data_IF_997632209601
#
_entry.id   IF_997632209601
#
_cell.length_a   1.000
_cell.length_b   1.000
_cell.length_c   1.000
_cell.angle_alpha   90.00
_cell.angle_beta   90.00
_cell.angle_gamma   90.00
#
_symmetry.space_group_name_H-M   'P 1'
#
loop_
_entity.id
_entity.type
_entity.pdbx_description
1 polymer ?
#
# COMPACT_ATOMS: atom_id res chain seq x y z
N UNK A 1 7.48 6.83 34.46
CA UNK A 1 5.91 6.27 34.17
C UNK A 1 5.49 7.82 34.02
N UNK A 2 5.33 7.94 32.78
CA UNK A 2 4.51 9.91 32.31
C UNK A 2 3.38 8.93 31.91
N UNK A 3 2.53 8.50 32.36
CA UNK A 3 0.91 8.24 32.09
C UNK A 3 0.59 9.82 31.38
N UNK A 4 0.46 9.90 30.18
CA UNK A 4 -0.26 11.13 29.43
C UNK A 4 -1.54 10.95 29.93
N UNK A 5 -2.55 11.36 30.12
CA UNK A 5 -3.83 11.17 29.97
C UNK A 5 -4.29 11.51 28.78
N UNK A 6 -4.97 11.01 28.22
CA UNK A 6 -5.71 10.97 26.89
C UNK A 6 -6.26 12.52 26.33
N UNK A 7 -6.70 12.57 27.83
CA UNK A 7 -7.22 14.48 27.51
C UNK A 7 -6.10 15.49 27.35
N UNK A 8 -4.79 14.79 28.04
CA UNK A 8 -3.88 15.76 27.55
C UNK A 8 -3.36 15.69 26.20
N UNK A 9 -2.97 14.56 25.48
CA UNK A 9 -2.82 13.93 24.04
C UNK A 9 -4.04 15.21 22.84
N UNK A 10 -5.43 15.04 23.56
CA UNK A 10 -6.16 15.73 22.97
C UNK A 10 -6.15 17.70 22.71
N UNK A 11 -6.13 17.98 23.82
CA UNK A 11 -5.50 19.45 23.74
C UNK A 11 -4.59 19.77 23.16
N UNK A 12 -4.11 19.18 22.81
CA UNK A 12 -2.66 19.14 21.64
C UNK A 12 -3.37 19.20 19.77
N UNK A 13 -4.86 18.41 19.82
CA UNK A 13 -4.94 18.03 18.72
C UNK A 13 -6.61 18.50 18.46
N UNK A 14 -7.29 20.05 19.33
CA UNK A 14 -8.41 20.69 18.65
C UNK A 14 -9.42 20.00 19.48
N UNK A 15 -10.05 20.09 20.24
CA UNK A 15 -11.44 20.16 21.23
C UNK A 15 -12.97 19.98 20.80
N UNK A 16 -13.04 18.85 19.61
CA UNK A 16 -14.43 18.80 19.38
C UNK A 16 -14.69 17.21 19.07
N UNK A 17 -15.52 16.39 20.08
CA UNK A 17 -15.58 14.77 19.77
C UNK A 17 -14.90 13.62 20.67
N UNK A 18 -15.31 13.85 22.10
CA UNK A 18 -15.16 12.71 22.78
C UNK A 18 -15.23 11.61 22.45
N UNK A 19 -16.33 11.28 22.50
CA UNK A 19 -17.47 10.19 22.74
C UNK A 19 -16.99 8.95 21.63
N UNK A 20 -16.60 9.18 20.21
CA UNK A 20 -16.16 8.24 19.46
C UNK A 20 -14.31 7.80 19.45
N UNK A 21 -14.32 8.59 20.06
CA UNK A 21 -12.44 8.09 20.17
C UNK A 21 -12.02 7.28 21.44
N UNK A 22 -12.98 6.96 22.16
CA UNK A 22 -12.63 5.81 23.88
C UNK A 22 -13.45 4.84 23.54
N UNK A 23 -13.87 4.33 21.85
CA UNK A 23 -14.18 3.49 21.58
C UNK A 23 -13.08 2.01 20.84
N UNK A 24 -12.03 3.11 20.08
CA UNK A 24 -11.30 2.90 19.19
C UNK A 24 -9.98 1.94 20.10
N UNK A 25 -9.55 2.66 21.49
CA UNK A 25 -8.32 2.50 21.94
C UNK A 25 -8.47 1.18 22.60
N UNK A 26 -9.53 0.38 22.62
CA UNK A 26 -9.96 -0.89 23.21
C UNK A 26 -8.95 -2.22 22.27
N UNK A 27 -8.20 -2.34 21.38
CA UNK A 27 -7.69 -2.82 20.37
C UNK A 27 -6.22 -2.48 20.70
N UNK A 28 -5.81 -3.31 21.49
CA UNK A 28 -3.90 -3.25 21.62
C UNK A 28 -3.85 -3.77 20.33
N UNK A 29 -2.79 -3.30 19.46
CA UNK A 29 -2.35 -3.88 18.48
C UNK A 29 -1.30 -4.25 18.95
N UNK A 30 -1.07 -5.21 19.18
CA UNK A 30 0.79 -6.05 19.48
C UNK A 30 1.27 -5.93 18.55
N UNK A 31 2.30 -5.03 18.62
CA UNK A 31 3.38 -4.82 18.27
C UNK A 31 4.24 -4.39 18.65
N UNK A 32 5.53 -5.15 17.85
CA UNK A 32 6.84 -6.21 18.10
C UNK A 32 7.49 -5.14 17.51
N UNK A 33 8.82 -3.96 17.65
CA UNK A 33 9.47 -3.50 16.72
C UNK A 33 10.55 -4.29 16.53
N UNK A 34 11.04 -4.66 15.27
CA UNK A 34 11.85 -5.76 15.02
C UNK A 34 13.08 -4.81 14.38
N UNK A 35 13.40 -3.74 14.16
CA UNK A 35 13.92 -2.91 13.79
C UNK A 35 13.41 -0.76 12.99
N UNK A 36 14.33 0.04 13.48
CA UNK A 36 14.01 0.90 13.32
C UNK A 36 15.37 2.20 12.73
N UNK A 37 15.32 2.54 12.24
CA UNK A 37 16.68 3.23 11.30
C UNK A 37 16.07 4.58 11.10
N UNK A 38 17.37 5.48 11.10
CA UNK A 38 17.49 7.10 10.13
C UNK A 38 18.46 7.10 9.25
N UNK A 39 18.18 7.24 7.76
CA UNK A 39 19.21 7.43 6.72
C UNK A 39 18.91 8.45 5.98
N UNK A 40 19.95 9.24 5.37
CA UNK A 40 20.01 10.48 4.47
C UNK A 40 21.27 10.31 3.64
N UNK A 41 21.00 11.23 2.15
CA UNK A 41 21.56 11.25 1.11
C UNK A 41 21.65 10.66 0.40
N UNK A 42 21.81 10.86 -0.76
CA UNK A 42 22.06 9.73 -2.30
C UNK A 42 22.51 8.13 -2.05
N UNK A 43 21.52 7.71 -2.54
CA UNK A 43 21.67 6.20 -2.81
C UNK A 43 21.05 5.91 -4.08
N UNK A 44 22.85 5.92 -4.84
CA UNK A 44 22.83 5.54 -6.12
C UNK A 44 23.35 4.47 -6.24
N UNK A 45 22.32 3.26 -6.21
CA UNK A 45 23.06 1.66 -6.70
C UNK A 45 22.84 1.88 -7.93
N UNK A 46 24.40 1.61 -8.51
CA UNK A 46 24.03 1.19 -9.65
C UNK A 46 24.05 -0.38 -9.61
N UNK A 47 22.92 -0.90 -9.48
CA UNK A 47 22.58 -2.58 -9.72
C UNK A 47 21.10 -2.88 -10.51
N UNK A 48 21.50 -3.95 -10.64
CA UNK A 48 19.69 -4.68 -10.79
C UNK A 48 18.84 -4.42 -9.77
N UNK A 49 18.20 -3.50 -9.32
CA UNK A 49 16.99 -3.68 -8.02
C UNK A 49 16.48 -4.78 -7.97
N UNK A 50 16.51 -5.41 -6.91
CA UNK A 50 15.74 -6.49 -6.57
C UNK A 50 14.82 -6.12 -5.69
N UNK A 51 13.49 -6.83 -6.05
CA UNK A 51 12.64 -6.28 -4.40
C UNK A 51 13.25 -7.37 -3.61
N UNK A 52 12.50 -6.38 -2.73
CA UNK A 52 12.69 -7.08 -1.21
C UNK A 52 11.14 -7.68 -0.88
N UNK A 53 11.13 -8.81 -0.26
CA UNK A 53 10.04 -9.44 0.58
C UNK A 53 10.11 -9.36 2.12
N UNK A 54 9.27 -9.30 2.63
CA UNK A 54 9.45 -10.06 4.12
C UNK A 54 7.72 -10.07 5.04
N UNK A 55 8.00 -10.93 5.39
CA UNK A 55 6.93 -11.55 6.45
C UNK A 55 6.60 -10.36 7.73
N UNK A 56 6.78 -9.11 7.84
CA UNK A 56 6.48 -8.11 8.69
C UNK A 56 6.30 -6.68 7.96
N UNK A 57 5.62 -5.97 8.86
CA UNK A 57 5.37 -4.70 8.06
C UNK A 57 6.34 -3.60 7.90
N UNK A 58 6.32 -2.52 7.22
CA UNK A 58 7.26 -1.72 6.80
C UNK A 58 6.78 -0.23 7.22
N UNK A 59 7.21 0.62 7.61
CA UNK A 59 6.67 2.27 7.82
C UNK A 59 7.65 3.05 7.13
N UNK A 60 7.64 3.80 6.25
CA UNK A 60 8.60 5.02 5.55
C UNK A 60 7.99 5.93 6.19
N UNK A 61 8.70 6.84 6.64
CA UNK A 61 8.56 8.26 6.63
C UNK A 61 9.46 9.14 5.94
N UNK A 62 9.16 9.63 5.01
CA UNK A 62 9.85 11.01 4.48
C UNK A 62 10.11 12.25 5.71
N UNK A 63 11.13 12.41 6.09
CA UNK A 63 11.40 13.52 6.81
C UNK A 63 11.73 14.81 6.07
N UNK A 64 12.69 14.54 4.74
CA UNK A 64 12.91 15.85 4.20
C UNK A 64 13.46 15.31 2.85
N UNK A 65 12.95 15.94 1.44
CA UNK A 65 13.71 15.35 0.51
C UNK A 65 12.49 14.71 -0.54
N UNK A 66 13.01 13.80 -1.15
CA UNK A 66 12.03 13.22 -1.30
C UNK A 66 12.24 11.40 -1.86
N UNK A 67 11.46 10.06 -1.55
CA UNK A 67 11.83 9.12 -1.72
C UNK A 67 10.71 8.31 -2.85
N UNK A 68 10.91 7.49 -3.63
CA UNK A 68 10.40 6.71 -4.23
C UNK A 68 10.69 5.28 -4.06
N UNK A 69 9.17 5.12 -3.60
CA UNK A 69 9.11 3.22 -3.31
C UNK A 69 8.27 3.00 -4.69
N UNK A 70 9.37 2.08 -5.46
CA UNK A 70 8.39 0.68 -6.14
C UNK A 70 7.61 -0.61 -5.00
N UNK A 71 7.05 -0.59 -5.64
CA UNK A 71 6.29 -2.08 -4.79
C UNK A 71 5.35 -2.80 -6.45
N UNK A 72 5.26 -3.74 -5.84
CA UNK A 72 4.08 -4.86 -6.69
C UNK A 72 2.67 -4.43 -6.95
N UNK A 73 2.54 -3.13 -6.63
CA UNK A 73 1.19 -2.70 -6.38
C UNK A 73 1.04 -1.15 -6.67
N UNK A 74 2.56 -1.03 -7.10
CA UNK A 74 2.59 0.11 -8.00
C UNK A 74 3.34 1.42 -7.70
N UNK A 75 4.04 2.32 -7.55
CA UNK A 75 4.60 3.43 -7.30
C UNK A 75 4.29 4.63 -6.31
N UNK A 76 4.86 4.71 -5.14
CA UNK A 76 4.98 5.84 -5.10
C UNK A 76 5.64 6.99 -4.50
N UNK A 77 5.61 8.37 -4.27
CA UNK A 77 6.19 9.05 -4.33
C UNK A 77 6.72 10.33 -3.51
N UNK A 78 6.93 9.57 -2.18
CA UNK A 78 7.07 10.18 -0.56
C UNK A 78 7.32 11.72 -0.64
N UNK A 79 7.13 13.14 -0.52
CA UNK A 79 7.51 14.27 0.09
C UNK A 79 7.65 14.04 1.46
N UNK A 80 8.15 15.44 1.88
CA UNK A 80 8.45 15.39 3.41
C UNK A 80 7.49 15.76 3.91
N UNK A 81 7.31 14.84 5.11
CA UNK A 81 6.38 14.25 6.01
C UNK A 81 4.94 13.59 5.34
N UNK A 82 4.95 12.61 4.19
CA UNK A 82 4.38 11.71 4.14
C UNK A 82 5.06 10.23 4.71
N UNK A 83 3.95 9.23 4.74
CA UNK A 83 4.18 8.20 5.41
C UNK A 83 3.46 7.20 4.46
N UNK A 84 4.42 6.26 4.39
CA UNK A 84 3.89 4.92 3.59
C UNK A 84 4.04 3.52 4.58
N UNK A 85 3.14 2.39 4.09
CA UNK A 85 3.14 1.80 5.41
C UNK A 85 2.96 0.07 3.94
N UNK A 86 3.82 -0.60 4.13
CA UNK A 86 4.06 -1.70 3.58
C UNK A 86 3.22 -2.46 4.19
N UNK A 87 2.34 -3.85 4.23
CA UNK A 87 2.32 -4.39 4.73
C UNK A 87 3.01 -6.14 4.21
N UNK A 88 2.39 -7.26 5.15
CA UNK A 88 3.98 -8.26 5.08
C UNK A 88 3.85 -8.95 3.60
N UNK A 89 5.07 -9.13 3.28
CA UNK A 89 4.74 -10.01 1.85
C UNK A 89 4.88 -8.97 0.58
N UNK A 90 4.81 -7.40 1.23
CA UNK A 90 4.66 -6.78 -0.40
C UNK A 90 5.81 -6.40 -0.68
N UNK A 91 6.40 -6.71 -1.83
CA UNK A 91 7.55 -6.65 -2.76
C UNK A 91 7.76 -5.20 -2.90
N UNK A 92 9.09 -4.77 -2.65
CA UNK A 92 9.62 -3.46 -2.86
C UNK A 92 10.86 -3.16 -3.43
N UNK A 93 11.03 -2.08 -3.49
CA UNK A 93 12.57 -1.51 -3.61
C UNK A 93 12.60 0.02 -3.35
N UNK A 94 13.30 0.82 -2.71
CA UNK A 94 13.61 1.96 -2.74
C UNK A 94 14.74 2.65 -3.39
N UNK A 95 14.18 4.14 -4.02
CA UNK A 95 15.21 4.79 -4.37
C UNK A 95 15.03 6.40 -3.82
N UNK A 96 16.42 6.51 -3.45
CA UNK A 96 16.90 8.03 -2.95
C UNK A 96 16.98 9.03 -4.30
N UNK A 97 16.47 9.59 -4.37
CA UNK A 97 17.26 10.93 -6.41
C UNK A 97 17.97 11.80 -5.63
N UNK A 98 17.84 12.26 -4.24
CA UNK A 98 18.27 13.80 -3.79
C UNK A 98 19.43 13.74 -2.62
N UNK A 99 20.29 14.03 -2.54
CA UNK A 99 21.18 13.80 -1.61
C UNK A 99 20.90 14.41 -0.52
N UNK A 100 19.59 15.40 -0.72
CA UNK A 100 19.43 16.04 0.85
C UNK A 100 17.84 15.18 1.33
N UNK A 101 18.22 14.06 0.84
CA UNK A 101 17.22 13.10 1.17
C UNK A 101 17.29 12.62 2.89
N UNK A 102 16.46 12.70 3.98
CA UNK A 102 15.91 12.03 4.98
C UNK A 102 14.50 11.10 5.24
N UNK A 103 15.22 10.02 5.77
CA UNK A 103 13.60 9.27 6.22
C UNK A 103 13.98 8.26 7.34
N UNK A 104 12.70 7.61 7.50
CA UNK A 104 13.27 6.59 8.89
C UNK A 104 12.56 5.27 8.06
N UNK A 105 12.71 4.58 8.07
CA UNK A 105 12.50 2.78 8.12
C UNK A 105 12.38 1.76 9.37
N UNK A 106 11.08 1.74 9.56
CA UNK A 106 10.95 0.71 10.85
C UNK A 106 10.16 -0.46 10.04
N UNK A 107 10.68 -1.55 11.04
CA UNK A 107 10.00 -2.84 10.45
C UNK A 107 9.44 -3.36 11.98
N UNK A 108 8.50 -4.11 11.92
CA UNK A 108 7.53 -4.55 13.19
C UNK A 108 6.62 -5.59 12.31
N UNK A 109 6.53 -6.59 13.23
CA UNK A 109 5.20 -7.69 13.45
C UNK A 109 3.98 -6.64 14.15
N UNK A 110 3.04 -6.87 13.46
CA UNK A 110 1.62 -6.22 13.96
C UNK A 110 0.33 -7.60 13.74
N UNK A 111 -0.47 -7.56 14.72
CA UNK A 111 -1.83 -8.45 14.72
C UNK A 111 -3.05 -7.75 13.39
N UNK A 112 -2.61 -6.62 13.30
CA UNK A 112 -3.49 -5.73 11.64
C UNK A 112 -2.99 -4.86 11.36
N UNK A 113 -2.81 -5.25 9.93
CA UNK A 113 -1.89 -4.72 8.58
C UNK A 113 -3.31 -4.49 7.73
N UNK A 114 -3.26 -3.48 6.94
CA UNK A 114 -3.88 -3.11 5.78
C UNK A 114 -3.59 -4.15 4.88
N UNK A 115 -4.18 -4.37 3.60
CA UNK A 115 -4.14 -5.28 2.79
C UNK A 115 -3.17 -4.96 1.83
N UNK A 116 -3.15 -4.04 1.56
CA UNK A 116 -2.48 -3.01 0.36
C UNK A 116 -1.91 -2.18 1.16
N UNK A 117 -0.71 -1.90 0.50
CA UNK A 117 0.19 -0.32 0.73
C UNK A 117 -0.67 0.84 1.12
N UNK A 118 -0.12 1.46 2.19
CA UNK A 118 -1.42 2.82 2.15
C UNK A 118 -0.49 3.88 2.95
N UNK A 119 -0.76 5.10 2.27
CA UNK A 119 0.08 6.65 1.77
C UNK A 119 -0.32 7.46 2.86
N UNK A 120 -0.24 8.25 3.98
CA UNK A 120 -0.90 9.16 4.63
C UNK A 120 0.13 10.17 4.49
N UNK A 121 -0.35 11.48 3.15
CA UNK A 121 0.05 12.53 3.20
C UNK A 121 0.51 13.36 4.00
N UNK A 122 1.44 14.37 4.37
CA UNK A 122 1.94 15.20 5.12
C UNK A 122 0.52 15.97 5.67
N UNK A 123 0.67 15.78 7.01
CA UNK A 123 -0.12 16.66 8.50
C UNK A 123 0.45 16.60 9.53
N UNK A 124 0.19 17.53 10.47
CA UNK A 124 0.51 17.70 11.74
C UNK A 124 0.79 16.21 12.52
N UNK A 125 -0.17 15.32 12.82
CA UNK A 125 -0.21 14.40 12.77
C UNK A 125 1.41 13.84 12.45
N UNK A 126 1.28 13.27 11.10
CA UNK A 126 2.77 12.92 10.61
C UNK A 126 4.30 13.90 11.45
N UNK A 127 4.10 14.84 11.20
CA UNK A 127 5.47 15.91 12.08
C UNK A 127 5.20 15.77 13.09
N UNK A 128 4.56 15.19 14.17
CA UNK A 128 4.70 14.65 15.02
C UNK A 128 5.44 13.55 15.67
N UNK A 129 4.86 12.71 14.34
CA UNK A 129 5.57 11.08 14.76
C UNK A 129 7.05 11.31 14.72
N UNK A 130 7.16 11.89 13.56
CA UNK A 130 8.87 12.43 12.91
C UNK A 130 9.48 13.30 14.38
N UNK A 131 8.80 13.93 14.67
CA UNK A 131 9.40 14.83 16.20
C UNK A 131 9.68 13.91 17.12
N UNK A 132 8.90 13.02 17.37
CA UNK A 132 8.67 11.86 18.28
C UNK A 132 9.86 10.83 18.48
N UNK A 133 9.97 10.29 17.12
CA UNK A 133 11.36 9.47 16.63
C UNK A 133 12.38 10.56 16.89
N UNK A 134 12.34 11.60 16.26
CA UNK A 134 13.84 12.74 16.51
C UNK A 134 14.23 12.39 18.18
N UNK A 135 12.92 12.31 18.85
CA UNK A 135 13.84 12.14 20.21
C UNK A 135 14.06 11.46 21.33
N UNK A 136 14.01 10.21 20.62
CA UNK A 136 14.17 9.00 20.89
C UNK A 136 15.68 8.43 19.83
N UNK A 137 16.58 9.50 19.21
CA UNK A 137 17.19 9.70 17.95
C UNK A 137 18.62 10.11 18.77
N UNK A 138 19.57 9.15 18.83
CA UNK A 138 20.84 9.79 18.36
C UNK A 138 21.43 10.49 17.74
N UNK A 139 21.63 11.49 17.95
CA UNK A 139 22.31 12.26 16.71
C UNK A 139 23.37 12.14 15.72
N UNK A 140 24.12 10.83 16.21
CA UNK A 140 25.08 10.21 15.86
C UNK A 140 24.68 9.16 14.54
N UNK A 141 23.60 8.34 14.85
CA UNK A 141 23.61 7.11 14.27
C UNK A 141 22.66 7.66 13.11
N UNK A 142 23.23 6.52 11.99
CA UNK A 142 22.98 6.28 11.01
C UNK A 142 22.56 5.22 10.58
N UNK A 143 21.81 4.57 9.53
CA UNK A 143 21.38 3.37 9.81
C UNK A 143 20.09 2.86 10.54
N UNK A 144 20.98 1.81 11.48
CA UNK A 144 20.06 1.03 12.55
C UNK A 144 20.38 1.78 13.39
N UNK A 145 18.98 2.07 14.37
CA UNK A 145 19.27 2.52 16.04
C UNK A 145 18.99 1.41 16.81
N UNK A 146 20.34 1.59 18.06
CA UNK A 146 20.16 0.32 18.57
C UNK A 146 18.75 0.42 19.35
N UNK A 147 18.12 -0.62 19.77
CA UNK A 147 16.86 -0.67 20.43
C UNK A 147 17.05 -1.40 21.87
N UNK A 148 16.61 -0.15 22.57
CA UNK A 148 16.85 -0.57 23.91
C UNK A 148 15.56 -0.58 24.91
N UNK A 149 15.33 -0.70 25.96
CA UNK A 149 13.72 -1.05 26.79
C UNK A 149 13.08 0.56 26.72
N UNK A 150 13.99 1.31 26.66
CA UNK A 150 13.49 2.77 27.09
C UNK A 150 12.89 3.52 25.87
N UNK A 151 13.87 3.34 24.73
CA UNK A 151 13.10 3.64 23.52
C UNK A 151 12.17 2.81 22.89
N UNK A 152 12.41 1.67 22.76
CA UNK A 152 11.69 0.31 22.58
C UNK A 152 9.94 1.28 22.64
N UNK A 153 9.76 1.40 24.02
CA UNK A 153 8.17 1.62 24.70
C UNK A 153 7.18 2.43 23.62
N UNK A 154 8.56 3.73 23.86
CA UNK A 154 8.20 4.78 22.94
C UNK A 154 8.21 4.75 21.49
N UNK A 155 8.64 4.46 20.68
CA UNK A 155 8.80 4.05 19.10
C UNK A 155 7.26 3.09 18.97
N UNK A 156 7.07 2.25 19.73
CA UNK A 156 6.10 1.38 19.60
C UNK A 156 5.16 2.25 19.89
N UNK A 157 5.00 2.84 20.73
CA UNK A 157 3.39 3.73 21.15
C UNK A 157 3.37 4.34 19.99
N UNK A 158 4.07 5.30 19.62
CA UNK A 158 4.27 5.92 17.99
C UNK A 158 3.69 5.38 17.02
N UNK A 159 4.68 3.79 17.05
CA UNK A 159 3.57 2.65 15.81
C UNK A 159 2.61 2.18 16.01
N UNK A 160 1.76 2.34 16.74
CA UNK A 160 0.25 1.88 17.65
C UNK A 160 -0.54 2.81 16.97
N UNK A 161 0.08 4.43 17.03
CA UNK A 161 -0.98 5.55 16.88
C UNK A 161 -0.95 5.58 15.32
N UNK A 162 0.33 5.46 14.44
CA UNK A 162 0.67 4.98 12.98
C UNK A 162 -0.94 4.30 12.41
N UNK A 163 -0.52 3.01 13.13
CA UNK A 163 -1.13 1.46 12.21
C UNK A 163 -2.60 2.11 12.00
N UNK A 164 -3.10 2.77 13.50
CA UNK A 164 -4.36 3.50 14.27
C UNK A 164 -5.16 4.54 12.80
N UNK A 165 -4.33 5.27 12.51
CA UNK A 165 -4.13 6.32 11.24
C UNK A 165 -4.26 5.55 9.93
N UNK A 166 -3.53 4.59 9.50
CA UNK A 166 -3.54 3.92 8.71
C UNK A 166 -4.75 2.66 8.46
N UNK A 167 -5.20 2.44 9.81
CA UNK A 167 -6.52 1.43 9.42
C UNK A 167 -7.95 2.55 9.31
N UNK A 168 -7.89 3.74 9.82
CA UNK A 168 -8.91 4.57 9.93
C UNK A 168 -8.86 4.90 8.53
N UNK A 169 -7.65 5.02 8.00
CA UNK A 169 -7.60 5.68 6.28
C UNK A 169 -7.84 4.81 5.92
N UNK A 170 -7.49 3.41 5.56
CA UNK A 170 -7.51 2.27 4.91
C UNK A 170 -9.51 2.16 4.93
N UNK A 171 -10.18 2.03 6.14
CA UNK A 171 -11.27 2.27 6.55
C UNK A 171 -12.26 3.60 5.93
N UNK A 172 -11.70 4.64 5.65
CA UNK A 172 -12.09 6.01 4.67
C UNK A 172 -12.16 5.66 3.19
N UNK A 173 -10.97 4.91 3.03
CA UNK A 173 -10.82 4.57 1.63
C UNK A 173 -12.05 3.08 1.07
N UNK A 174 -11.73 2.84 2.20
CA UNK A 174 -12.70 1.17 1.45
C UNK A 174 -14.51 2.03 1.42
N UNK A 175 -14.53 2.87 2.52
CA UNK A 175 -16.31 3.47 2.26
C UNK A 175 -16.04 4.59 1.34
N UNK A 176 -14.94 4.95 0.47
CA UNK A 176 -14.92 5.62 -1.07
C UNK A 176 -15.28 5.00 -1.99
N UNK A 177 -15.32 3.50 -2.20
CA UNK A 177 -15.00 2.51 -3.22
C UNK A 177 -15.98 1.96 -3.25
N UNK A 178 -16.74 1.77 -4.01
CA UNK A 178 -17.76 0.73 -4.06
C UNK A 178 -17.80 -0.59 -4.02
N UNK A 179 -18.27 -1.05 -3.31
CA UNK A 179 -18.13 -2.47 -3.10
C UNK A 179 -18.29 -3.77 -4.00
N UNK A 180 -19.44 -3.11 -5.05
CA UNK A 180 -19.21 -3.83 -6.64
C UNK A 180 -17.94 -4.27 -6.89
N UNK A 181 -17.01 -2.71 -6.90
CA UNK A 181 -15.65 -2.52 -7.57
C UNK A 181 -14.78 -3.64 -7.34
N UNK A 182 -15.21 -4.08 -5.81
CA UNK A 182 -13.93 -4.80 -4.80
C UNK A 182 -14.43 -6.19 -5.60
N UNK A 183 -15.62 -6.65 -5.34
CA UNK A 183 -16.63 -8.11 -6.08
C UNK A 183 -16.10 -8.70 -7.04
N UNK A 184 -15.95 -7.41 -7.77
CA UNK A 184 -15.58 -7.80 -9.33
C UNK A 184 -13.68 -7.82 -9.28
N UNK A 185 -12.89 -7.36 -8.68
CA UNK A 185 -11.80 -7.78 -8.87
C UNK A 185 -11.31 -9.04 -7.76
N UNK A 186 -11.91 -9.31 -6.63
CA UNK A 186 -11.97 -10.33 -6.18
C UNK A 186 -12.37 -11.70 -7.12
N UNK A 187 -13.19 -11.58 -8.04
CA UNK A 187 -13.46 -12.48 -8.34
C UNK A 187 -12.81 -13.10 -9.95
N UNK A 188 -12.43 -11.28 -10.90
CA UNK A 188 -10.96 -11.51 -11.49
C UNK A 188 -9.86 -12.56 -10.71
N UNK A 189 -9.49 -12.43 -9.24
CA UNK A 189 -8.01 -12.78 -8.76
C UNK A 189 -8.28 -13.92 -9.10
N UNK A 190 -9.62 -14.73 -8.54
CA UNK A 190 -10.00 -16.24 -8.61
C UNK A 190 -9.93 -17.00 -9.91
N UNK A 191 -10.59 -16.14 -10.80
CA UNK A 191 -10.91 -16.53 -12.38
C UNK A 191 -9.96 -16.72 -13.29
N UNK A 192 -8.56 -15.27 -13.05
CA UNK A 192 -7.65 -14.70 -13.73
C UNK A 192 -8.40 -14.55 -15.19
N UNK A 193 -7.61 -14.49 -16.03
CA UNK A 193 -7.72 -13.92 -17.87
C UNK A 193 -8.81 -14.05 -18.37
N UNK A 194 -9.29 -15.68 -18.04
CA UNK A 194 -10.67 -16.27 -18.64
C UNK A 194 -12.19 -15.60 -18.18
N UNK A 195 -11.91 -14.36 -17.76
CA UNK A 195 -13.39 -13.99 -17.20
C UNK A 195 -13.67 -12.57 -18.17
N UNK A 196 -15.19 -12.50 -18.60
CA UNK A 196 -15.27 -11.43 -19.16
C UNK A 196 -17.06 -11.03 -18.21
N UNK A 197 -17.55 -10.23 -18.93
CA UNK A 197 -18.27 -8.99 -17.93
C UNK A 197 -19.40 -10.34 -17.78
N UNK A 198 -20.34 -11.77 -18.65
CA UNK A 198 -20.86 -11.62 -18.41
C UNK A 198 -20.82 -13.56 -17.27
N UNK A 199 -19.27 -13.31 -17.81
CA UNK A 199 -19.19 -14.80 -16.53
C UNK A 199 -18.39 -14.64 -15.21
N UNK A 200 -18.19 -13.13 -15.11
CA UNK A 200 -18.05 -12.42 -13.73
C UNK A 200 -19.14 -11.95 -12.99
N UNK A 201 -20.42 -11.63 -13.98
CA UNK A 201 -21.53 -11.62 -13.25
C UNK A 201 -22.32 -13.10 -12.87
N UNK A 202 -21.87 -14.11 -13.58
CA UNK A 202 -22.58 -15.70 -12.95
C UNK A 202 -22.04 -16.03 -11.99
N UNK A 203 -20.65 -15.75 -11.83
CA UNK A 203 -19.97 -15.88 -10.49
C UNK A 203 -20.51 -14.84 -9.19
N UNK A 204 -20.76 -13.91 -9.71
CA UNK A 204 -20.94 -12.93 -8.39
C UNK A 204 -23.21 -13.38 -8.46
N UNK A 205 -23.50 -14.33 -8.70
CA UNK A 205 -24.95 -14.93 -9.05
C UNK A 205 -25.69 -13.82 -9.95
N UNK A 206 -25.27 -12.89 -10.58
CA UNK A 206 -26.21 -12.35 -11.32
C UNK A 206 -26.33 -12.21 -12.93
N UNK A 207 -27.20 -11.86 -13.63
CA UNK A 207 -27.12 -11.71 -14.99
C UNK A 207 -26.06 -10.27 -15.22
N UNK A 208 -25.64 -10.44 -16.44
CA UNK A 208 -24.82 -9.22 -16.89
C UNK A 208 -25.37 -8.37 -16.72
N UNK A 209 -26.95 -7.60 -17.20
CA UNK A 209 -27.56 -6.91 -16.98
C UNK A 209 -27.51 -6.15 -15.50
N UNK A 210 -28.00 -6.80 -14.73
CA UNK A 210 -27.76 -6.71 -13.27
C UNK A 210 -26.80 -6.20 -12.64
N UNK A 211 -25.47 -7.02 -13.28
CA UNK A 211 -23.88 -6.33 -12.28
C UNK A 211 -24.08 -4.71 -13.41
N UNK A 212 -24.43 -4.81 -14.60
CA UNK A 212 -23.89 -3.39 -14.94
C UNK A 212 -24.81 -2.17 -14.39
N UNK A 213 -26.22 -2.67 -14.00
CA UNK A 213 -27.23 -2.00 -13.18
C UNK A 213 -26.60 -1.41 -12.19
N UNK A 214 -26.12 -2.41 -11.04
CA UNK A 214 -25.59 -2.20 -9.77
C UNK A 214 -24.22 -1.44 -9.55
N UNK A 215 -23.59 -1.83 -11.07
CA UNK A 215 -22.34 -1.03 -11.26
C UNK A 215 -23.08 0.67 -11.04
N UNK A 216 -23.80 1.07 -12.46
CA UNK A 216 -24.28 2.12 -12.89
C UNK A 216 -24.78 2.47 -11.08
N UNK A 217 -25.60 2.23 -10.64
CA UNK A 217 -26.29 2.52 -9.43
C UNK A 217 -24.92 3.10 -8.86
N UNK A 218 -24.29 2.10 -8.67
CA UNK A 218 -22.77 2.50 -7.46
C UNK A 218 -22.11 3.39 -8.16
N UNK A 219 -21.58 3.81 -9.20
CA UNK A 219 -21.19 5.15 -10.00
C UNK A 219 -21.92 6.55 -9.33
N UNK A 220 -23.19 6.63 -9.68
CA UNK A 220 -23.63 7.87 -9.48
C UNK A 220 -23.73 7.91 -7.54
N UNK A 221 -24.51 6.86 -7.03
CA UNK A 221 -23.68 7.04 -5.30
C UNK A 221 -22.71 7.69 -5.40
N UNK A 222 -21.18 7.41 -5.62
CA UNK A 222 -19.95 7.35 -5.39
C UNK A 222 -19.56 8.59 -5.78
N UNK A 223 -20.63 9.24 -6.83
CA UNK A 223 -20.25 10.42 -8.04
C UNK A 223 -18.75 10.44 -8.68
N UNK A 224 -18.87 8.78 -9.38
CA UNK A 224 -17.88 8.57 -10.28
C UNK A 224 -18.24 8.50 -11.87
N UNK A 225 -17.30 9.32 -12.47
CA UNK A 225 -17.50 9.09 -13.84
C UNK A 225 -17.85 7.63 -14.64
N UNK A 226 -18.74 7.96 -15.05
CA UNK A 226 -19.22 6.88 -15.93
C UNK A 226 -18.72 6.64 -17.27
N UNK A 227 -17.03 7.79 -17.77
CA UNK A 227 -16.94 8.00 -18.69
C UNK A 227 -14.82 7.22 -18.30
N UNK A 228 -15.17 7.47 -17.05
CA UNK A 228 -13.72 7.08 -16.06
C UNK A 228 -13.58 5.27 -15.71
N UNK A 229 -14.90 4.71 -15.62
CA UNK A 229 -15.49 3.49 -15.11
C UNK A 229 -16.12 2.69 -15.82
N UNK A 230 -15.92 1.45 -16.11
CA UNK A 230 -16.82 0.52 -16.55
C UNK A 230 -16.78 -1.28 -16.16
N UNK A 231 -17.63 -2.00 -15.95
CA UNK A 231 -17.06 -3.02 -15.45
C UNK A 231 -16.09 -3.94 -15.99
N UNK A 232 -15.41 -3.80 -17.47
CA UNK A 232 -14.98 -4.17 -18.45
C UNK A 232 -13.34 -3.60 -17.68
N UNK A 233 -13.42 -2.57 -17.92
CA UNK A 233 -12.41 -1.66 -17.32
C UNK A 233 -11.85 -1.93 -15.95
N UNK A 234 -12.59 -2.13 -15.05
CA UNK A 234 -12.09 -2.93 -13.69
C UNK A 234 -11.33 -4.52 -13.69
N UNK A 235 -12.67 -5.25 -14.67
CA UNK A 235 -11.95 -6.56 -14.99
C UNK A 235 -10.25 -6.47 -15.48
N UNK A 236 -10.33 -5.20 -16.56
CA UNK A 236 -8.98 -5.37 -17.30
C UNK A 236 -7.50 -4.60 -16.11
N UNK A 237 -8.21 -3.67 -15.59
CA UNK A 237 -7.06 -3.44 -14.42
C UNK A 237 -7.04 -4.77 -13.54
N UNK A 238 -7.74 -5.52 -13.50
CA UNK A 238 -7.44 -6.76 -12.38
C UNK A 238 -6.50 -7.52 -13.08
N UNK A 239 -6.44 -7.91 -13.86
CA UNK A 239 -6.07 -9.17 -14.78
C UNK A 239 -4.73 -8.44 -15.87
N UNK A 240 -4.81 -6.92 -15.76
CA UNK A 240 -3.41 -6.25 -15.74
C UNK A 240 -2.71 -5.87 -14.40
N UNK A 241 -2.82 -6.28 -13.41
CA UNK A 241 -2.34 -5.87 -12.23
C UNK A 241 -1.88 -7.40 -11.90
N UNK A 242 -2.42 -8.76 -12.24
CA UNK A 242 -1.96 -10.20 -12.18
C UNK A 242 -0.48 -10.60 -12.80
N UNK A 243 -0.80 -9.57 -14.31
CA UNK A 243 0.43 -9.78 -15.17
C UNK A 243 1.23 -9.12 -14.87
N UNK A 244 1.45 -8.15 -14.53
CA UNK A 244 2.53 -7.21 -13.67
C UNK A 244 3.29 -8.06 -12.79
N UNK A 245 2.38 -8.28 -12.04
CA UNK A 245 3.12 -9.19 -10.96
C UNK A 245 3.98 -10.16 -10.76
N UNK A 246 3.60 -10.88 -12.43
CA UNK A 246 4.74 -11.87 -12.49
C UNK A 246 5.26 -11.77 -13.41
N UNK A 247 5.75 -10.77 -14.39
CA UNK A 247 6.23 -10.07 -15.06
C UNK A 247 7.33 -9.42 -13.86
N UNK A 248 7.05 -8.91 -13.06
CA UNK A 248 8.08 -7.85 -12.12
C UNK A 248 9.25 -8.84 -11.17
N UNK A 249 7.84 -9.92 -10.75
CA UNK A 249 8.40 -10.86 -9.10
C UNK A 249 8.14 -11.91 -9.85
N UNK A 250 8.48 -12.35 -10.99
CA UNK A 250 9.11 -14.14 -11.35
C UNK A 250 9.85 -13.69 -12.85
N UNK A 251 10.41 -15.20 -12.99
CA UNK A 251 11.34 -15.56 -14.26
C UNK A 251 10.58 -16.26 -14.48
N UNK A 252 9.45 -16.16 -14.59
CA UNK A 252 8.34 -17.46 -15.55
C UNK A 252 8.54 -16.80 -16.73
N UNK A 253 8.47 -18.01 -17.89
CA UNK A 253 8.36 -17.38 -19.08
C UNK A 253 6.97 -17.13 -19.42
N UNK A 254 6.91 -16.32 -20.31
CA UNK A 254 5.32 -16.14 -21.07
C UNK A 254 4.57 -16.88 -20.99
N UNK A 255 4.99 -17.97 -21.24
CA UNK A 255 3.64 -18.64 -21.52
C UNK A 255 3.35 -19.68 -20.32
N UNK A 256 4.37 -19.85 -19.32
CA UNK A 256 4.14 -19.89 -18.35
C UNK A 256 2.75 -19.19 -17.56
N UNK A 257 3.58 -18.20 -17.67
CA UNK A 257 2.59 -16.90 -17.55
C UNK A 257 0.86 -16.68 -17.99
N UNK A 258 1.19 -17.05 -19.20
CA UNK A 258 -0.40 -17.32 -19.70
C UNK A 258 -1.29 -18.26 -19.71
N UNK A 259 -0.33 -19.55 -18.86
CA UNK A 259 -1.03 -20.47 -18.36
C UNK A 259 -1.33 -20.41 -17.11
N UNK A 260 -0.85 -19.73 -16.14
CA UNK A 260 -1.04 -19.66 -14.55
C UNK A 260 -2.48 -18.61 -14.64
N UNK A 261 -2.39 -17.72 -15.76
CA UNK A 261 -3.44 -16.86 -15.85
C UNK A 261 -4.29 -16.72 -16.06
N UNK A 262 -4.53 -18.43 -16.95
CA UNK A 262 -5.72 -19.22 -17.60
C UNK A 262 -6.16 -18.32 -19.28
N UNK A 263 -5.28 -17.46 -19.75
CA UNK A 263 -4.73 -17.43 -21.28
C UNK A 263 -4.90 -18.52 -22.21
N UNK A 264 -5.73 -18.42 -22.82
CA UNK A 264 -5.76 -19.90 -24.41
C UNK A 264 -4.01 -19.55 -24.78
N UNK A 265 -3.58 -18.96 -24.88
CA UNK A 265 -1.92 -19.29 -25.61
C UNK A 265 -1.09 -17.83 -25.00
N UNK A 266 -0.10 -17.68 -25.29
CA UNK A 266 1.03 -16.61 -25.02
C UNK A 266 0.79 -15.48 -26.09
N UNK A 267 -0.08 -15.72 -27.35
CA UNK A 267 0.36 -15.14 -28.63
C UNK A 267 -0.90 -14.02 -27.36
N UNK A 268 -2.14 -14.73 -27.09
CA UNK A 268 -3.45 -13.88 -26.80
C UNK A 268 -2.76 -12.95 -25.68
N UNK A 269 -2.76 -14.07 -24.45
CA UNK A 269 -1.88 -13.18 -23.46
C UNK A 269 -1.08 -11.60 -23.67
N UNK A 270 -0.03 -11.69 -24.78
CA UNK A 270 0.93 -10.63 -25.29
C UNK A 270 -0.02 -9.69 -26.15
N UNK A 271 -1.16 -10.07 -27.10
CA UNK A 271 -1.75 -9.04 -27.91
C UNK A 271 -2.72 -8.05 -26.62
N UNK A 272 -3.29 -9.04 -25.31
CA UNK A 272 -3.90 -8.65 -24.28
C UNK A 272 -3.31 -7.65 -23.87
N UNK A 273 -1.59 -7.75 -23.50
CA UNK A 273 -0.81 -6.85 -22.35
C UNK A 273 -1.05 -5.77 -23.46
N UNK A 274 -0.43 -5.89 -24.66
CA UNK A 274 -0.17 -4.87 -25.36
C UNK A 274 -1.32 -3.88 -25.92
N UNK A 275 -2.38 -4.36 -25.61
CA UNK A 275 -3.38 -3.89 -26.00
C UNK A 275 -3.22 -2.44 -25.10
N UNK A 276 -3.88 -3.25 -24.09
CA UNK A 276 -3.82 -2.30 -22.81
C UNK A 276 -2.67 -1.01 -22.50
N UNK A 277 -1.41 -1.55 -22.47
CA UNK A 277 -0.04 -0.87 -21.87
C UNK A 277 0.67 -0.17 -22.80
N UNK A 278 0.14 -0.43 -24.45
CA UNK A 278 0.89 0.43 -25.36
C UNK A 278 2.60 -0.67 -25.42
N UNK A 279 2.84 -1.21 -24.87
CA UNK A 279 3.71 -2.52 -24.96
C UNK A 279 3.88 -3.57 -24.68
N UNK A 280 5.04 -4.18 -25.44
CA UNK A 280 4.71 -5.62 -24.98
C UNK A 280 5.22 -6.32 -24.10
N UNK A 281 4.68 -7.24 -23.13
CA UNK A 281 5.27 -8.39 -22.16
C UNK A 281 7.16 -8.41 -22.33
N UNK A 282 7.24 -8.83 -23.42
CA UNK A 282 8.96 -8.54 -23.41
C UNK A 282 9.46 -7.49 -23.32
N UNK A 283 9.08 -6.53 -23.71
CA UNK A 283 9.55 -4.93 -23.50
C UNK A 283 9.36 -4.50 -22.15
N UNK A 284 8.61 -5.13 -21.29
CA UNK A 284 8.35 -4.80 -20.11
C UNK A 284 9.25 -5.34 -19.24
N UNK A 285 9.16 -6.66 -19.06
CA UNK A 285 10.65 -7.66 -18.61
C UNK A 285 11.97 -6.83 -18.96
N UNK A 286 12.55 -6.70 -19.62
CA UNK A 286 13.29 -5.87 -19.91
C UNK A 286 13.36 -4.49 -19.55
N UNK A 287 12.52 -4.10 -19.05
CA UNK A 287 12.80 -2.71 -17.71
C UNK A 287 12.63 -3.02 -16.43
N UNK A 288 12.78 -4.48 -15.87
CA UNK A 288 12.42 -4.84 -14.46
C UNK A 288 14.25 -4.25 -14.16
#
# INVERSE_FOLDING_TARGET
MIYLNISQLYAIFNGKNYKKFTIFIKVAMNIELLYWGRSWGKLSKSGKRQFEYHPYCQLEICEAGHLLMTTDQGKFVLQAGDMLLLPPGTGHYVTYPDENNKFYSLKFESAAAPDEPAVILNCDFNMWCIKSFNFCHSADARYAMPITNSNREIVEGVLNLCMKRFMLESERHRSHEPEIFKKIRDTVLIAGAAINVESCAERLNMSAPQLNYQFSKALKEYRLSPEEYSVKKIIDQAILYQIDRYLDFTDFSLSIIATQLKFNNVYTFSRYYKRLTGISPVKRRKQR
#
